data_IF_374507581546
#
_entry.id   IF_374507581546
#
_cell.length_a   1.000
_cell.length_b   1.000
_cell.length_c   1.000
_cell.angle_alpha   90.00
_cell.angle_beta   90.00
_cell.angle_gamma   90.00
#
_symmetry.space_group_name_H-M   'P 1'
#
loop_
_entity.id
_entity.type
_entity.pdbx_description
1 polymer ?
#
# COMPACT_ATOMS: atom_id res chain seq x y z
N UNK A 1 -12.05 -41.20 -66.49
CA UNK A 1 -13.10 -41.37 -66.87
C UNK A 1 -13.94 -40.09 -67.07
N UNK A 2 -13.94 -38.98 -68.01
CA UNK A 2 -14.00 -37.75 -68.44
C UNK A 2 -15.59 -37.11 -68.51
N UNK A 3 -15.78 -36.22 -68.00
CA UNK A 3 -17.27 -35.30 -68.70
C UNK A 3 -16.77 -34.17 -68.71
N UNK A 4 -16.82 -33.11 -69.88
CA UNK A 4 -16.96 -32.30 -70.31
C UNK A 4 -18.38 -31.14 -70.15
N UNK A 5 -18.06 -30.00 -70.16
CA UNK A 5 -18.93 -28.99 -70.43
C UNK A 5 -18.47 -27.95 -70.09
N UNK A 6 -17.77 -26.86 -71.56
CA UNK A 6 -19.38 -25.86 -72.24
C UNK A 6 -19.71 -25.06 -71.48
N UNK A 7 -19.98 -24.03 -71.57
CA UNK A 7 -19.16 -22.97 -72.19
C UNK A 7 -20.10 -21.60 -72.17
N UNK A 8 -19.66 -20.22 -71.95
CA UNK A 8 -20.28 -19.10 -73.34
C UNK A 8 -19.65 -17.85 -72.48
N UNK A 9 -19.27 -17.46 -73.27
CA UNK A 9 -18.77 -16.20 -74.04
C UNK A 9 -19.92 -15.12 -73.95
N UNK A 10 -19.69 -13.76 -73.28
CA UNK A 10 -19.89 -12.05 -73.94
C UNK A 10 -19.44 -11.36 -73.16
N UNK A 11 -18.51 -10.64 -73.89
CA UNK A 11 -18.45 -9.12 -74.61
C UNK A 11 -19.27 -7.81 -73.29
N UNK A 12 -17.91 -7.15 -73.23
CA UNK A 12 -18.86 -5.26 -72.95
C UNK A 12 -18.11 -4.53 -72.88
N UNK A 13 -17.34 -3.95 -73.15
CA UNK A 13 -16.63 -2.81 -74.17
C UNK A 13 -15.81 -1.42 -72.75
N UNK A 14 -14.68 -1.78 -72.83
CA UNK A 14 -13.68 -0.45 -72.86
C UNK A 14 -14.23 0.89 -72.95
N UNK A 15 -14.57 1.97 -72.27
CA UNK A 15 -15.12 3.27 -71.99
C UNK A 15 -13.61 3.91 -71.89
N UNK A 16 -13.03 4.91 -73.12
CA UNK A 16 -11.73 5.28 -72.66
C UNK A 16 -11.75 6.82 -71.95
N UNK A 17 -10.93 7.09 -70.68
CA UNK A 17 -10.93 8.10 -70.37
C UNK A 17 -11.43 9.80 -69.65
N UNK A 18 -11.76 10.21 -69.19
CA UNK A 18 -11.62 11.55 -68.41
C UNK A 18 -10.58 11.53 -66.98
N UNK A 19 -9.71 11.25 -66.81
CA UNK A 19 -8.66 12.41 -66.45
C UNK A 19 -9.09 12.98 -65.66
N UNK A 20 -8.43 12.79 -64.64
CA UNK A 20 -8.02 13.98 -63.39
C UNK A 20 -9.47 14.48 -62.32
N UNK A 21 -9.51 14.15 -61.19
CA UNK A 21 -9.95 15.68 -60.43
C UNK A 21 -10.61 14.76 -58.98
N UNK A 22 -10.23 13.78 -58.48
CA UNK A 22 -10.00 13.42 -56.72
C UNK A 22 -8.57 13.50 -55.83
N UNK A 23 -7.75 13.69 -55.88
CA UNK A 23 -6.89 14.14 -55.19
C UNK A 23 -7.03 15.18 -54.21
N UNK A 24 -7.86 14.91 -53.15
CA UNK A 24 -7.44 15.98 -52.27
C UNK A 24 -7.99 14.76 -50.80
N UNK A 25 -7.00 14.62 -50.09
CA UNK A 25 -7.04 14.12 -49.25
C UNK A 25 -6.75 12.33 -48.48
N UNK A 26 -5.66 11.79 -49.61
CA UNK A 26 -5.04 10.48 -48.99
C UNK A 26 -4.27 10.79 -47.96
N UNK A 27 -3.72 12.09 -47.40
CA UNK A 27 -3.04 12.17 -46.28
C UNK A 27 -3.94 12.43 -44.86
N UNK A 28 -5.05 13.43 -45.23
CA UNK A 28 -6.30 13.35 -43.70
C UNK A 28 -6.51 12.00 -43.31
N UNK A 29 -7.11 10.53 -44.35
CA UNK A 29 -6.96 9.62 -43.58
C UNK A 29 -6.08 8.94 -42.65
N UNK A 30 -4.87 9.18 -42.69
CA UNK A 30 -3.80 8.63 -42.45
C UNK A 30 -4.14 8.79 -40.51
N UNK A 31 -4.41 9.49 -40.32
CA UNK A 31 -4.42 10.52 -38.96
C UNK A 31 -5.42 9.77 -38.45
N UNK A 32 -6.54 9.72 -39.00
CA UNK A 32 -7.85 8.76 -38.00
C UNK A 32 -7.44 7.50 -37.54
N UNK A 33 -6.96 6.83 -38.44
CA UNK A 33 -6.37 5.44 -38.28
C UNK A 33 -5.39 5.06 -36.87
N UNK A 34 -4.61 5.84 -36.84
CA UNK A 34 -3.86 6.24 -35.23
C UNK A 34 -4.48 5.88 -34.13
N UNK A 35 -6.10 6.47 -33.76
CA UNK A 35 -6.49 7.01 -32.50
C UNK A 35 -7.62 5.65 -32.21
N UNK A 36 -7.50 4.76 -33.50
CA UNK A 36 -8.21 3.02 -32.78
C UNK A 36 -7.07 2.23 -32.47
N UNK A 37 -5.97 2.56 -32.42
CA UNK A 37 -5.01 1.61 -31.66
C UNK A 37 -4.62 2.18 -30.29
N UNK A 38 -5.62 1.66 -29.55
CA UNK A 38 -5.38 2.49 -28.01
C UNK A 38 -4.00 2.04 -27.11
N UNK A 39 -3.37 3.44 -27.35
CA UNK A 39 -1.87 3.28 -26.79
C UNK A 39 -2.58 2.74 -24.93
N UNK A 40 -2.35 2.23 -24.61
CA UNK A 40 -1.95 2.02 -23.29
C UNK A 40 -0.76 2.53 -22.29
N UNK A 41 -1.32 4.05 -22.39
CA UNK A 41 -0.21 4.59 -21.33
C UNK A 41 0.11 4.40 -20.22
N UNK A 42 0.94 3.61 -20.03
CA UNK A 42 1.18 3.51 -18.47
C UNK A 42 1.21 4.66 -17.55
N UNK A 43 0.14 5.26 -17.29
CA UNK A 43 -0.02 6.05 -15.85
C UNK A 43 1.23 6.08 -15.04
N UNK A 44 1.99 6.25 -15.02
CA UNK A 44 3.22 6.31 -14.23
C UNK A 44 2.76 7.71 -12.82
N UNK A 45 2.35 7.00 -12.08
CA UNK A 45 2.05 8.02 -10.77
C UNK A 45 2.99 8.49 -10.32
N UNK A 46 3.43 9.82 -10.86
CA UNK A 46 4.80 10.27 -9.48
C UNK A 46 3.90 10.46 -8.39
N UNK A 47 4.67 9.88 -7.22
CA UNK A 47 4.50 10.24 -5.76
C UNK A 47 5.23 11.55 -5.82
N UNK A 48 3.97 12.52 -5.45
CA UNK A 48 4.86 13.84 -5.02
C UNK A 48 5.86 13.78 -3.74
N UNK A 49 6.93 14.27 -3.81
CA UNK A 49 7.79 14.00 -3.04
C UNK A 49 6.54 15.02 -1.27
N UNK A 50 7.00 14.32 -0.27
CA UNK A 50 6.11 14.70 0.89
C UNK A 50 4.89 14.17 1.29
N UNK A 51 4.02 12.92 -0.07
CA UNK A 51 3.21 12.25 0.12
C UNK A 51 3.75 10.89 1.21
N UNK A 52 2.69 10.11 1.73
CA UNK A 52 2.65 8.68 2.95
C UNK A 52 3.29 8.01 1.63
N UNK A 53 4.21 7.37 2.19
CA UNK A 53 4.53 5.95 1.20
C UNK A 53 4.17 4.92 2.48
N UNK A 54 4.35 3.91 2.21
CA UNK A 54 4.73 2.62 2.75
C UNK A 54 6.10 1.55 3.03
N UNK A 55 6.29 1.70 4.09
CA UNK A 55 7.72 1.45 4.73
C UNK A 55 8.13 -0.13 5.16
N UNK A 56 8.76 -0.49 5.55
CA UNK A 56 9.19 -2.25 5.20
C UNK A 56 8.87 -2.18 7.17
N UNK A 57 8.35 -3.28 7.73
CA UNK A 57 7.95 -3.43 8.82
C UNK A 57 9.91 -3.32 9.64
N UNK A 58 10.56 -3.71 8.79
CA UNK A 58 11.90 -4.37 9.37
C UNK A 58 13.01 -3.17 9.19
N UNK A 59 12.07 -1.95 8.44
CA UNK A 59 13.19 -0.74 8.64
C UNK A 59 13.79 0.13 10.24
N UNK A 60 14.88 0.33 10.06
CA UNK A 60 15.79 0.47 10.96
C UNK A 60 14.97 2.08 11.53
N UNK A 61 15.02 2.84 10.75
CA UNK A 61 14.03 3.95 11.28
C UNK A 61 12.76 3.87 12.25
N UNK A 62 12.00 3.25 11.45
CA UNK A 62 10.70 2.78 12.03
C UNK A 62 10.49 1.87 13.07
N UNK A 63 11.80 1.09 13.10
CA UNK A 63 12.13 0.29 14.63
C UNK A 63 12.17 1.13 16.24
N UNK A 64 12.68 2.01 15.21
CA UNK A 64 13.38 2.63 16.65
C UNK A 64 12.72 4.11 16.77
N UNK A 65 11.92 4.47 15.97
CA UNK A 65 10.59 5.05 16.31
C UNK A 65 9.64 4.51 16.99
N UNK A 66 9.36 3.19 16.74
CA UNK A 66 8.53 2.38 17.78
C UNK A 66 8.74 1.91 18.86
N UNK A 67 9.94 1.61 18.89
CA UNK A 67 10.65 1.36 20.04
C UNK A 67 10.56 3.18 21.48
N UNK A 68 10.99 3.75 20.72
CA UNK A 68 10.59 5.39 21.40
C UNK A 68 8.88 5.10 22.07
N UNK A 69 8.00 5.16 20.71
CA UNK A 69 6.39 5.50 20.81
C UNK A 69 6.12 4.40 22.11
N UNK A 70 6.97 2.84 21.96
CA UNK A 70 6.57 2.32 23.32
C UNK A 70 6.93 2.81 24.50
N UNK A 71 8.02 2.93 24.52
CA UNK A 71 8.76 3.92 25.96
C UNK A 71 7.68 5.24 26.51
N UNK A 72 7.41 5.99 25.52
CA UNK A 72 6.52 6.96 25.84
C UNK A 72 5.04 6.39 26.42
N UNK A 73 4.40 6.00 25.46
CA UNK A 73 3.18 4.81 26.00
C UNK A 73 3.48 4.32 27.10
N UNK A 74 4.51 3.54 27.54
CA UNK A 74 4.05 2.81 28.42
C UNK A 74 4.93 4.03 29.93
N UNK A 75 5.23 4.87 30.13
CA UNK A 75 5.93 6.01 30.65
C UNK A 75 4.08 7.09 31.04
N UNK A 76 3.13 7.09 30.20
CA UNK A 76 2.37 7.62 30.65
C UNK A 76 1.07 6.61 30.63
N UNK A 77 0.97 5.31 30.45
CA UNK A 77 -0.26 4.25 30.76
C UNK A 77 -0.18 4.04 32.36
N UNK A 78 -1.47 4.40 33.07
CA UNK A 78 -2.07 3.33 34.08
C UNK A 78 -1.44 1.89 33.90
N UNK A 79 -1.55 1.31 33.09
CA UNK A 79 -1.15 -0.09 33.39
C UNK A 79 -0.55 -0.56 34.19
N UNK A 80 -0.55 -1.25 35.24
CA UNK A 80 0.44 -2.38 35.91
C UNK A 80 1.03 -2.83 35.76
N UNK A 81 1.15 -3.33 34.47
CA UNK A 81 1.96 -4.06 33.13
C UNK A 81 2.66 -3.23 32.09
N UNK A 82 3.74 -3.48 31.77
CA UNK A 82 3.87 -2.77 30.17
C UNK A 82 3.34 -3.44 29.16
N UNK A 83 3.33 -2.68 28.01
CA UNK A 83 2.79 -3.58 26.99
C UNK A 83 4.04 -3.45 26.00
N UNK A 84 3.82 -4.24 25.16
CA UNK A 84 4.77 -4.17 24.17
C UNK A 84 4.07 -4.50 22.70
N UNK A 85 5.11 -4.26 21.34
CA UNK A 85 3.96 -4.46 20.20
C UNK A 85 4.38 -5.81 19.62
N UNK A 86 3.21 -6.56 19.76
CA UNK A 86 3.46 -8.03 19.38
C UNK A 86 3.47 -8.37 17.51
N UNK A 87 2.53 -7.00 16.83
CA UNK A 87 2.45 -6.91 14.98
C UNK A 87 2.58 -5.25 14.88
N UNK A 88 3.41 -5.60 13.64
CA UNK A 88 2.56 -4.62 12.96
C UNK A 88 2.09 -4.58 11.76
N UNK A 89 0.80 -3.82 12.04
CA UNK A 89 -0.65 -4.15 10.83
C UNK A 89 -0.15 -3.62 9.59
N UNK A 90 0.62 -1.99 9.74
CA UNK A 90 0.68 -1.33 8.68
C UNK A 90 1.78 -0.18 9.21
N UNK A 91 2.21 0.25 8.04
CA UNK A 91 3.35 1.23 8.70
C UNK A 91 3.66 1.49 7.00
N UNK A 92 3.56 3.41 7.47
CA UNK A 92 3.86 4.66 6.45
C UNK A 92 4.80 5.01 6.84
N UNK A 93 5.26 6.10 5.89
CA UNK A 93 6.27 7.19 6.40
C UNK A 93 6.54 8.26 5.50
N UNK A 94 6.60 9.12 6.12
CA UNK A 94 6.29 10.61 5.03
C UNK A 94 7.57 11.90 5.24
N UNK A 95 8.57 11.75 4.15
CA UNK A 95 9.58 12.96 4.34
C UNK A 95 9.36 14.34 4.84
N UNK A 96 9.96 15.15 5.66
CA UNK A 96 9.35 16.35 5.82
C UNK A 96 10.40 17.41 6.64
N UNK A 97 9.98 18.27 7.59
CA UNK A 97 11.40 18.53 8.49
C UNK A 97 11.88 17.82 9.32
N UNK A 98 12.04 16.21 8.98
CA UNK A 98 12.59 14.81 9.30
C UNK A 98 11.74 13.64 8.79
N UNK A 99 11.46 12.83 9.19
CA UNK A 99 10.78 11.49 9.11
C UNK A 99 9.51 11.09 9.51
N UNK A 100 8.37 11.14 9.74
CA UNK A 100 7.38 10.98 10.56
C UNK A 100 7.14 9.16 10.02
N UNK A 101 7.01 8.57 10.66
CA UNK A 101 6.26 7.21 10.82
C UNK A 101 5.00 7.03 11.16
N UNK A 102 4.55 6.57 10.51
CA UNK A 102 3.06 6.25 10.63
C UNK A 102 2.67 4.95 11.27
N UNK A 103 2.35 4.39 12.10
CA UNK A 103 2.20 2.57 12.53
C UNK A 103 1.43 2.35 13.62
N UNK A 104 0.33 1.26 12.68
CA UNK A 104 -0.46 0.70 13.09
C UNK A 104 -0.32 -0.29 13.65
N UNK A 105 -0.26 -1.34 15.17
CA UNK A 105 0.44 -2.38 15.77
C UNK A 105 -0.71 -2.81 16.87
N UNK A 106 -0.75 -3.92 17.17
CA UNK A 106 -0.90 -4.46 17.78
C UNK A 106 -0.04 -4.66 18.96
N UNK A 107 -0.44 -4.52 20.34
CA UNK A 107 -0.02 -4.28 21.31
C UNK A 107 -0.86 -5.21 22.41
N UNK A 108 0.30 -5.93 23.23
CA UNK A 108 -0.34 -6.65 24.78
C UNK A 108 0.56 -6.54 25.83
N UNK A 109 0.49 -7.41 26.57
CA UNK A 109 0.12 -7.02 27.83
C UNK A 109 1.44 -7.50 28.10
N UNK A 110 2.72 -7.26 28.86
CA UNK A 110 3.64 -8.65 28.90
C UNK A 110 4.17 -9.01 30.55
N UNK A 111 4.95 -9.61 30.82
CA UNK A 111 4.57 -10.11 32.58
C UNK A 111 5.42 -9.04 33.32
N UNK A 112 6.15 -8.10 32.59
CA UNK A 112 7.24 -6.88 33.12
C UNK A 112 5.96 -6.33 33.95
N UNK A 113 6.09 -5.73 35.25
CA UNK A 113 5.13 -4.56 36.27
C UNK A 113 6.28 -3.17 35.53
N UNK A 114 5.51 -2.05 35.78
CA UNK A 114 5.71 -0.45 34.91
C UNK A 114 7.14 -0.03 35.50
N UNK A 115 6.99 -0.39 36.48
CA UNK A 115 8.83 -0.22 37.94
C UNK A 115 9.73 -1.04 37.42
N UNK A 116 9.18 -2.30 36.71
CA UNK A 116 10.57 -3.10 36.06
C UNK A 116 11.68 -2.33 35.55
N UNK A 117 13.01 -2.42 35.19
CA UNK A 117 14.16 -1.65 34.64
C UNK A 117 13.64 -1.86 33.28
N UNK A 118 13.96 -0.87 32.14
CA UNK A 118 14.26 -0.89 30.68
C UNK A 118 14.61 -1.97 29.95
N UNK A 119 15.84 -2.51 30.53
CA UNK A 119 16.69 -3.74 29.65
C UNK A 119 16.42 -4.84 30.15
N UNK A 120 14.62 -5.57 31.23
CA UNK A 120 14.52 -6.45 31.56
C UNK A 120 13.92 -7.38 29.96
N UNK A 121 14.08 -8.08 29.74
CA UNK A 121 13.45 -9.25 28.26
C UNK A 121 11.86 -9.56 29.18
N UNK A 122 11.09 -8.98 28.15
CA UNK A 122 9.58 -8.81 28.91
C UNK A 122 8.32 -9.57 27.95
N UNK A 123 8.32 -10.72 28.38
CA UNK A 123 7.54 -11.97 27.69
C UNK A 123 6.17 -11.68 27.71
N UNK A 124 5.01 -11.96 26.73
CA UNK A 124 3.96 -11.81 26.37
C UNK A 124 3.06 -12.51 27.61
N UNK A 125 2.07 -11.87 28.37
CA UNK A 125 1.14 -12.86 29.19
C UNK A 125 0.41 -13.90 28.02
N UNK A 126 0.88 -15.03 28.28
CA UNK A 126 -0.35 -16.16 28.01
C UNK A 126 -1.61 -16.89 28.32
N UNK A 127 -1.74 -16.37 29.69
CA UNK A 127 -2.51 -16.63 30.16
C UNK A 127 -4.25 -15.47 29.25
N UNK A 128 -5.09 -16.58 29.34
CA UNK A 128 -6.51 -16.02 28.17
C UNK A 128 -6.61 -14.81 29.19
N UNK A 129 -7.29 -14.43 30.47
CA UNK A 129 -7.51 -13.38 30.97
C UNK A 129 -6.54 -12.27 31.03
N UNK A 130 -5.60 -12.42 30.72
CA UNK A 130 -4.55 -11.16 30.62
C UNK A 130 -4.21 -10.79 28.94
N UNK A 131 -4.61 -11.72 28.04
CA UNK A 131 -4.37 -11.46 26.80
C UNK A 131 -5.08 -10.73 26.22
N UNK A 132 -5.15 -8.93 27.04
CA UNK A 132 -5.50 -8.02 26.66
C UNK A 132 -5.10 -7.28 25.18
N UNK A 133 -5.21 -7.18 23.97
CA UNK A 133 -4.58 -7.03 22.90
C UNK A 133 -5.33 -5.66 22.81
N UNK A 134 -4.89 -4.61 21.90
CA UNK A 134 -5.21 -3.27 21.76
C UNK A 134 -4.46 -2.80 19.96
N UNK A 135 -5.07 -2.03 19.79
CA UNK A 135 -4.66 -1.83 18.24
C UNK A 135 -4.47 -0.05 18.23
N UNK A 136 -2.98 -0.02 18.12
CA UNK A 136 -2.95 1.77 18.24
C UNK A 136 -2.25 2.15 17.27
N UNK A 137 -2.36 3.24 17.09
CA UNK A 137 -2.02 4.03 15.89
C UNK A 137 -1.08 5.02 16.55
N UNK A 138 0.82 5.25 16.41
CA UNK A 138 1.40 5.45 16.57
C UNK A 138 1.77 6.63 15.55
N UNK A 139 2.04 8.08 15.68
CA UNK A 139 2.77 8.81 14.63
C UNK A 139 3.95 8.94 14.92
N UNK A 140 5.11 8.59 14.66
CA UNK A 140 6.27 9.46 15.19
C UNK A 140 7.13 10.24 14.62
N UNK A 141 7.68 11.20 14.92
CA UNK A 141 8.73 12.09 14.10
C UNK A 141 10.27 11.92 14.37
N UNK A 142 11.00 11.77 13.50
CA UNK A 142 12.56 11.14 13.48
C UNK A 142 12.88 12.36 12.89
N UNK A 143 13.87 12.95 13.23
CA UNK A 143 14.97 13.80 13.21
C UNK A 143 16.69 13.39 12.94
N UNK A 144 16.82 12.74 11.96
CA UNK A 144 18.11 12.08 11.78
C UNK A 144 19.46 13.12 12.69
N UNK A 145 19.13 13.59 12.44
CA UNK A 145 20.66 14.75 12.23
C UNK A 145 20.53 15.72 13.39
N UNK A 146 19.67 16.22 13.98
CA UNK A 146 19.41 16.40 15.38
C UNK A 146 19.25 15.43 16.64
N UNK A 147 19.41 14.12 16.11
CA UNK A 147 19.47 12.78 16.66
C UNK A 147 17.96 13.01 17.77
N UNK A 148 17.07 13.80 17.54
CA UNK A 148 15.44 13.72 18.14
C UNK A 148 14.43 12.96 17.54
N UNK A 149 13.71 12.25 18.12
CA UNK A 149 12.32 11.75 18.44
C UNK A 149 11.44 12.41 19.15
N UNK A 150 10.45 11.95 18.24
CA UNK A 150 9.08 13.02 18.72
C UNK A 150 7.94 11.93 18.83
N UNK A 151 7.20 11.82 19.79
CA UNK A 151 5.75 11.24 19.81
C UNK A 151 4.93 12.12 19.09
N UNK A 152 4.00 12.34 18.16
CA UNK A 152 3.69 13.54 17.64
C UNK A 152 2.24 12.94 18.29
N UNK A 153 1.49 11.65 17.92
CA UNK A 153 0.10 11.26 18.47
C UNK A 153 -0.18 9.70 18.73
N UNK A 154 -0.65 9.64 19.44
CA UNK A 154 -1.03 7.97 19.95
C UNK A 154 -2.35 7.96 20.46
N UNK A 155 -2.96 7.06 19.58
CA UNK A 155 -4.08 6.55 19.65
C UNK A 155 -4.36 5.04 19.50
N UNK A 156 -5.37 4.56 20.76
CA UNK A 156 -5.67 3.28 21.19
C UNK A 156 -7.20 2.79 21.11
N UNK A 157 -7.11 2.01 20.23
CA UNK A 157 -8.86 1.04 20.28
C UNK A 157 -8.37 -0.21 21.26
N UNK A 158 -9.37 -0.76 22.00
CA UNK A 158 -9.47 -1.54 22.96
C UNK A 158 -10.12 -2.68 21.34
N UNK A 159 -9.52 -3.99 21.26
CA UNK A 159 -9.79 -5.22 20.21
C UNK A 159 -10.91 -5.96 20.97
N UNK A 160 -12.22 -5.36 20.47
CA UNK A 160 -13.35 -6.10 21.18
C UNK A 160 -13.59 -7.81 20.69
N UNK A 161 -13.06 -8.92 21.59
CA UNK A 161 -12.84 -10.00 20.70
C UNK A 161 -14.02 -10.59 20.33
N UNK A 162 -14.16 -10.55 18.88
CA UNK A 162 -15.24 -11.09 18.11
C UNK A 162 -15.01 -12.59 18.54
N UNK A 163 -16.45 -13.01 19.45
CA UNK A 163 -16.61 -14.00 19.85
C UNK A 163 -16.82 -15.05 18.96
N UNK A 164 -15.52 -15.74 18.17
CA UNK A 164 -15.32 -16.52 17.54
C UNK A 164 -15.99 -18.22 18.32
N UNK A 165 -17.00 -18.56 18.22
CA UNK A 165 -17.40 -19.59 18.80
C UNK A 165 -16.43 -21.20 19.46
N UNK A 166 -16.38 -21.07 20.19
CA UNK A 166 -15.33 -22.03 21.07
C UNK A 166 -16.83 -23.28 20.41
N UNK A 167 -16.85 -23.88 19.57
CA UNK A 167 -17.00 -25.32 19.31
C UNK A 167 -16.28 -26.36 19.58
N UNK A 168 -16.44 -26.92 20.74
CA UNK A 168 -16.29 -28.13 21.49
C UNK A 168 -16.49 -29.36 20.34
N UNK A 169 -15.62 -29.93 20.13
CA UNK A 169 -15.93 -31.06 19.43
C UNK A 169 -15.33 -32.46 20.03
#
# INVERSE_FOLDING_TARGET
MPIQGVGKESTGQQGRLKKTEKMLGAWQISLLAIVALGTVVPVVRSSKPGGWFDVDPQDKGLRKALTFAMLEYNKGSNDMYKRNIMNINKAKQQIVSGVNYEAEVVTGLTSCLQTAPKNEDCPFHTSPDMLKRSVCTFVVNYVPWLNQIKLISKRCSNQKRNGLQLRLS
#
